data_IF_136123894835
#
_entry.id   IF_136123894835
#
_cell.length_a   1.000
_cell.length_b   1.000
_cell.length_c   1.000
_cell.angle_alpha   90.00
_cell.angle_beta   90.00
_cell.angle_gamma   90.00
#
_symmetry.space_group_name_H-M   'P 1'
#
loop_
_entity.id
_entity.type
_entity.pdbx_description
1 polymer ?
#
# COMPACT_ATOMS: atom_id res chain seq x y z
N UNK A 1 10.03 -11.00 10.54
CA UNK A 1 8.64 -10.76 10.19
C UNK A 1 9.12 -10.89 8.34
N UNK A 2 7.91 -11.78 7.79
CA UNK A 2 7.29 -12.44 6.45
C UNK A 2 6.59 -11.62 5.32
N UNK A 3 6.82 -10.62 5.03
CA UNK A 3 5.92 -10.17 4.25
C UNK A 3 5.07 -10.65 3.15
N UNK A 4 4.16 -10.39 2.84
CA UNK A 4 2.69 -11.02 1.82
C UNK A 4 3.73 -11.27 0.52
N UNK A 5 3.23 -12.46 0.22
CA UNK A 5 3.54 -13.48 -1.41
C UNK A 5 3.79 -11.73 -2.07
N UNK A 6 2.80 -11.45 -2.47
CA UNK A 6 2.50 -10.32 -3.49
C UNK A 6 3.43 -9.65 -3.48
N UNK A 7 4.28 -8.93 -2.11
CA UNK A 7 5.45 -7.92 -2.11
C UNK A 7 5.98 -8.10 -2.60
N UNK A 8 6.80 -9.56 -3.58
CA UNK A 8 8.08 -9.37 -4.46
C UNK A 8 9.12 -9.08 -3.74
N UNK A 9 10.03 -8.98 -4.42
CA UNK A 9 11.50 -8.17 -3.96
C UNK A 9 11.75 -6.79 -4.57
N UNK A 10 10.90 -6.21 -5.54
CA UNK A 10 10.86 -4.72 -5.60
C UNK A 10 10.83 -4.05 -4.69
N UNK A 11 12.04 -3.33 -4.15
CA UNK A 11 12.12 -2.12 -2.97
C UNK A 11 11.02 -1.02 -3.01
N UNK A 12 10.19 -0.69 -4.57
CA UNK A 12 9.40 0.49 -4.38
C UNK A 12 8.22 -0.77 -3.68
N UNK A 13 7.53 -1.51 -4.30
CA UNK A 13 6.69 -2.22 -4.17
C UNK A 13 6.67 -2.98 -2.07
N UNK A 14 7.56 -3.02 -2.18
CA UNK A 14 8.13 -3.17 -0.38
C UNK A 14 7.30 -2.05 0.31
N UNK A 15 7.86 -1.32 -0.14
CA UNK A 15 7.60 -0.08 0.87
C UNK A 15 6.53 0.27 0.61
N UNK A 16 5.80 0.56 -0.36
CA UNK A 16 4.06 0.30 -0.99
C UNK A 16 3.60 -0.57 -0.15
N UNK A 17 4.06 -1.82 0.46
CA UNK A 17 3.13 -2.85 0.93
C UNK A 17 3.42 -2.67 2.96
N UNK A 18 4.69 -2.36 2.86
CA UNK A 18 4.54 -1.89 4.33
C UNK A 18 3.90 -0.76 5.24
N UNK A 19 3.71 0.64 4.29
CA UNK A 19 3.74 1.87 4.35
C UNK A 19 2.16 1.93 4.25
N UNK A 20 1.84 1.48 2.87
CA UNK A 20 0.45 2.38 2.65
C UNK A 20 -0.85 1.06 2.66
N UNK A 21 -0.02 -0.21 2.46
CA UNK A 21 -1.18 -1.35 1.92
C UNK A 21 -1.72 -1.52 3.46
N UNK A 22 -2.82 -1.47 3.64
CA UNK A 22 -3.85 -2.00 4.48
C UNK A 22 -3.81 -0.74 5.50
N UNK A 23 -3.03 -0.34 5.68
CA UNK A 23 -2.91 1.04 6.65
C UNK A 23 -4.17 1.99 6.64
N UNK A 24 -5.11 1.81 7.59
CA UNK A 24 -6.63 2.87 7.77
C UNK A 24 -6.59 4.25 7.23
N UNK A 25 -6.92 4.68 6.15
CA UNK A 25 -6.82 5.76 5.85
C UNK A 25 -8.23 6.50 5.89
N UNK A 26 -8.50 7.80 6.09
CA UNK A 26 -9.62 8.53 6.63
C UNK A 26 -9.97 10.04 6.03
N UNK A 27 -8.66 10.00 4.61
CA UNK A 27 -8.96 11.40 4.66
C UNK A 27 -9.83 11.34 2.90
N UNK A 28 -10.92 11.59 2.68
CA UNK A 28 -11.70 11.38 1.45
C UNK A 28 -10.99 11.58 -0.17
N UNK A 29 -9.78 12.95 -0.13
CA UNK A 29 -9.45 12.71 -1.21
C UNK A 29 -7.88 11.83 -1.89
N UNK A 30 -7.65 11.18 -0.51
CA UNK A 30 -6.83 10.42 -0.85
C UNK A 30 -7.41 8.88 -1.16
N UNK A 31 -8.26 8.74 -0.37
CA UNK A 31 -9.24 7.63 -0.48
C UNK A 31 -10.19 7.32 -2.11
N UNK A 32 -10.20 8.64 -2.60
CA UNK A 32 -10.88 8.44 -3.95
C UNK A 32 -9.19 8.86 -5.16
N UNK A 33 -8.65 9.30 -4.17
CA UNK A 33 -6.99 8.29 -5.10
C UNK A 33 -6.66 7.64 -5.48
N UNK A 34 -6.73 6.53 -4.06
CA UNK A 34 -6.57 5.22 -4.18
C UNK A 34 -7.43 4.35 -5.17
N UNK A 35 -9.52 5.07 -5.32
CA UNK A 35 -9.88 4.05 -5.95
C UNK A 35 -9.74 4.27 -7.45
N UNK A 36 -9.21 5.75 -7.80
CA UNK A 36 -8.71 5.85 -9.62
C UNK A 36 -7.67 4.99 -10.14
N UNK A 37 -6.79 4.50 -8.81
CA UNK A 37 -5.34 4.30 -9.69
C UNK A 37 -5.27 2.63 -9.57
#
# INVERSE_FOLDING_TARGET
MRRCAWSGSDPLMQRYHDKEWGVPLHNDQRLFEMICL
#
